data_IF_656063759287
#
_entry.id   IF_656063759287
#
_cell.length_a   1.000
_cell.length_b   1.000
_cell.length_c   1.000
_cell.angle_alpha   90.00
_cell.angle_beta   90.00
_cell.angle_gamma   90.00
#
_symmetry.space_group_name_H-M   'P 1'
#
loop_
_entity.id
_entity.type
_entity.pdbx_description
1 polymer ?
#
# COMPACT_ATOMS: atom_id res chain seq x y z
N UNK A 1 -34.37 -6.14 6.66
CA UNK A 1 -33.70 -5.30 5.33
C UNK A 1 -32.55 -4.76 6.12
N UNK A 2 -31.95 -3.95 5.47
CA UNK A 2 -30.54 -3.90 6.09
C UNK A 2 -30.97 -2.19 6.30
N UNK A 3 -29.87 -1.83 7.14
CA UNK A 3 -29.69 -0.56 8.37
C UNK A 3 -29.44 0.39 7.16
N UNK A 4 -31.01 1.69 7.04
CA UNK A 4 -30.14 2.63 5.96
C UNK A 4 -29.27 3.53 6.73
N UNK A 5 -28.43 4.24 5.97
CA UNK A 5 -28.44 5.62 6.22
C UNK A 5 -28.51 6.85 4.70
N UNK A 6 -29.06 7.72 5.01
CA UNK A 6 -29.58 8.96 4.04
C UNK A 6 -28.92 10.13 4.38
N UNK A 7 -27.35 10.57 3.75
CA UNK A 7 -27.22 11.39 3.82
C UNK A 7 -27.03 12.41 2.75
N UNK A 8 -27.80 13.73 3.07
CA UNK A 8 -28.91 15.00 2.41
C UNK A 8 -28.38 15.91 2.25
N UNK A 9 -28.41 16.95 1.58
CA UNK A 9 -27.78 18.55 1.24
C UNK A 9 -25.73 18.39 1.36
N UNK A 10 -25.59 17.18 1.07
CA UNK A 10 -23.90 18.00 0.83
C UNK A 10 -23.28 18.32 0.26
N UNK A 11 -21.82 18.53 0.23
CA UNK A 11 -21.22 18.96 -1.12
C UNK A 11 -20.14 17.53 -1.33
N UNK A 12 -20.71 17.19 -2.71
CA UNK A 12 -20.38 15.57 -3.21
C UNK A 12 -19.36 15.93 -4.06
N UNK A 13 -17.98 15.08 -3.30
CA UNK A 13 -17.41 15.08 -4.43
C UNK A 13 -17.05 13.33 -4.80
N UNK A 14 -17.17 12.85 -5.85
CA UNK A 14 -17.85 11.66 -5.91
C UNK A 14 -16.31 10.51 -6.32
N UNK A 15 -15.58 11.26 -6.74
CA UNK A 15 -14.44 10.57 -7.68
C UNK A 15 -14.63 9.42 -8.38
N UNK A 16 -15.21 9.48 -8.78
CA UNK A 16 -15.98 8.18 -10.16
C UNK A 16 -14.96 8.95 -11.41
N UNK A 17 -15.03 7.90 -12.21
CA UNK A 17 -14.34 8.12 -13.49
C UNK A 17 -14.69 9.61 -14.43
N UNK A 18 -15.97 9.71 -14.04
CA UNK A 18 -15.97 11.41 -14.61
C UNK A 18 -16.07 12.29 -13.90
N UNK A 19 -15.15 12.43 -12.78
CA UNK A 19 -15.47 13.20 -11.62
C UNK A 19 -16.34 14.04 -11.35
N UNK A 20 -17.54 13.60 -11.09
CA UNK A 20 -18.64 14.38 -10.76
C UNK A 20 -18.37 14.94 -9.25
N UNK A 21 -18.88 16.43 -9.66
CA UNK A 21 -19.32 17.08 -7.93
C UNK A 21 -20.49 17.57 -8.16
N UNK A 22 -21.10 17.22 -6.85
CA UNK A 22 -22.93 17.77 -6.75
C UNK A 22 -22.40 18.63 -5.66
N UNK A 23 -22.95 20.02 -6.01
CA UNK A 23 -23.22 21.03 -5.49
C UNK A 23 -23.79 21.03 -4.11
N UNK A 24 -25.13 20.53 -4.24
CA UNK A 24 -26.25 19.90 -3.40
C UNK A 24 -26.73 18.44 -3.56
N UNK A 25 -25.76 17.51 -3.09
CA UNK A 25 -25.83 15.69 -3.40
C UNK A 25 -26.55 15.17 -2.05
N UNK A 26 -26.89 14.21 -2.44
CA UNK A 26 -27.67 12.99 -1.46
C UNK A 26 -26.94 11.43 -1.72
N UNK A 27 -26.68 11.31 -0.91
CA UNK A 27 -26.25 9.85 -0.74
C UNK A 27 -26.86 8.86 -0.19
N UNK A 28 -27.38 7.49 -0.23
CA UNK A 28 -28.31 6.55 -0.07
C UNK A 28 -27.27 5.22 0.61
N UNK A 29 -26.88 4.67 1.78
CA UNK A 29 -25.72 3.72 1.91
C UNK A 29 -27.36 2.59 2.56
N UNK A 30 -27.06 1.42 2.39
CA UNK A 30 -27.56 0.43 2.84
C UNK A 30 -26.63 -0.83 3.54
N UNK A 31 -26.50 -0.99 4.71
CA UNK A 31 -25.22 -1.81 5.90
C UNK A 31 -23.47 -1.30 5.01
N UNK A 32 -22.94 -1.67 3.97
CA UNK A 32 -21.77 -1.65 3.52
C UNK A 32 -21.71 -0.76 2.37
N UNK A 33 -22.80 -0.73 1.99
CA UNK A 33 -23.00 -0.54 0.47
C UNK A 33 -23.72 0.61 0.24
N UNK A 34 -22.74 1.71 -0.71
CA UNK A 34 -23.38 2.85 -1.25
C UNK A 34 -24.55 2.41 -2.38
N UNK A 35 -26.11 2.60 -2.25
CA UNK A 35 -26.96 2.18 -3.11
C UNK A 35 -27.27 3.79 -4.42
N UNK A 36 -26.88 4.75 -3.89
CA UNK A 36 -27.09 6.23 -4.89
C UNK A 36 -26.10 7.16 -4.44
N UNK A 37 -25.44 7.82 -5.12
CA UNK A 37 -24.68 9.14 -5.12
C UNK A 37 -24.77 10.19 -5.91
N UNK A 38 -24.92 11.24 -5.23
CA UNK A 38 -25.24 13.00 -6.19
C UNK A 38 -27.02 13.35 -6.15
N UNK A 39 -27.67 12.33 -6.21
CA UNK A 39 -29.38 11.83 -6.42
C UNK A 39 -30.04 10.96 -5.91
N UNK A 40 -30.65 10.75 -5.04
CA UNK A 40 -31.20 9.82 -4.56
C UNK A 40 -33.11 10.00 -5.01
N UNK A 41 -33.42 8.34 -5.36
CA UNK A 41 -34.41 8.31 -5.17
C UNK A 41 -35.58 8.61 -3.85
N UNK A 42 -36.48 9.36 -3.58
CA UNK A 42 -36.84 9.60 -2.14
C UNK A 42 -38.16 8.20 -1.83
N UNK A 43 -38.42 7.83 -2.60
CA UNK A 43 -39.04 6.16 -2.95
C UNK A 43 -38.14 5.28 -2.45
N UNK A 44 -36.67 5.08 -2.62
CA UNK A 44 -36.01 4.31 -1.99
C UNK A 44 -35.13 4.41 -0.83
N UNK A 45 -35.68 5.55 -0.12
CA UNK A 45 -35.12 5.67 1.18
C UNK A 45 -36.48 5.11 2.12
N UNK A 46 -36.14 3.81 3.29
CA UNK A 46 -37.23 3.44 4.11
C UNK A 46 -37.33 4.28 4.96
N UNK A 47 -38.77 4.58 5.49
CA UNK A 47 -39.32 5.11 6.59
C UNK A 47 -38.74 5.40 7.73
N UNK A 48 -37.68 3.96 8.21
CA UNK A 48 -36.78 4.10 9.62
C UNK A 48 -35.47 4.07 9.05
N UNK A 49 -35.14 4.82 7.87
CA UNK A 49 -33.44 5.23 7.12
C UNK A 49 -33.26 6.32 8.96
N UNK A 50 -31.80 6.02 8.84
CA UNK A 50 -31.17 7.21 9.85
C UNK A 50 -30.73 8.52 8.79
N UNK A 51 -31.30 9.56 9.21
CA UNK A 51 -31.53 11.01 8.31
C UNK A 51 -30.13 11.96 8.97
N UNK A 52 -29.61 12.23 7.85
CA UNK A 52 -28.28 12.84 8.47
C UNK A 52 -28.59 14.34 7.53
N UNK A 53 -28.88 15.80 7.54
CA UNK A 53 -28.51 16.68 6.83
C UNK A 53 -27.56 17.14 7.69
N UNK A 54 -26.34 17.23 6.05
CA UNK A 54 -25.03 17.42 6.13
C UNK A 54 -24.90 19.06 5.84
N UNK A 55 -26.10 19.41 5.61
CA UNK A 55 -26.00 21.30 5.64
C UNK A 55 -24.70 21.95 4.54
N UNK A 56 -24.41 21.17 3.65
CA UNK A 56 -23.42 21.84 2.63
C UNK A 56 -22.03 21.23 3.13
N UNK A 57 -21.60 20.41 3.91
CA UNK A 57 -20.46 19.82 4.32
C UNK A 57 -19.84 19.31 3.16
N UNK A 58 -18.42 18.81 3.01
CA UNK A 58 -18.18 17.75 2.11
C UNK A 58 -18.04 16.45 2.37
N UNK A 59 -18.62 16.14 1.47
CA UNK A 59 -18.46 14.10 1.50
C UNK A 59 -17.20 13.93 0.35
N UNK A 60 -16.82 13.03 0.41
CA UNK A 60 -15.69 12.54 -0.36
C UNK A 60 -15.62 10.94 0.19
N UNK A 61 -15.06 10.10 -0.88
CA UNK A 61 -14.83 8.41 -0.44
C UNK A 61 -13.43 8.67 0.83
N UNK A 62 -13.43 7.47 0.98
CA UNK A 62 -12.55 7.81 2.39
C UNK A 62 -11.25 7.49 1.83
N UNK A 63 -9.99 8.40 2.46
CA UNK A 63 -8.57 7.98 1.78
C UNK A 63 -8.11 6.64 1.67
N UNK A 64 -7.58 5.96 0.89
CA UNK A 64 -6.16 5.25 0.60
C UNK A 64 -5.16 5.61 0.87
N UNK A 65 -4.76 5.12 1.76
CA UNK A 65 -3.10 4.97 2.07
C UNK A 65 -2.43 3.62 1.27
N UNK A 66 -1.77 3.20 0.38
CA UNK A 66 -1.26 2.53 -1.06
C UNK A 66 -0.22 1.74 -0.36
N UNK A 67 0.50 2.63 0.39
CA UNK A 67 1.81 1.82 1.55
C UNK A 67 1.97 2.53 2.59
N UNK A 68 2.09 1.39 3.32
CA UNK A 68 2.11 1.98 5.11
C UNK A 68 2.71 0.51 5.78
N UNK A 69 4.02 0.87 6.35
CA UNK A 69 4.35 -0.31 7.28
C UNK A 69 3.49 -0.16 8.57
N UNK A 70 2.97 -1.02 9.11
CA UNK A 70 2.17 -1.00 10.15
C UNK A 70 2.44 -1.12 11.63
N UNK A 71 3.92 -1.85 11.33
CA UNK A 71 4.34 -2.83 12.62
C UNK A 71 5.31 -1.85 12.86
N UNK A 72 6.02 -0.28 12.19
CA UNK A 72 6.81 0.54 12.16
C UNK A 72 6.44 1.50 12.66
N UNK A 73 5.54 1.72 13.41
CA UNK A 73 4.48 2.72 13.88
C UNK A 73 5.72 3.00 15.50
N UNK A 74 5.80 1.74 15.99
CA UNK A 74 6.63 2.33 17.59
C UNK A 74 8.23 2.83 17.00
N UNK A 75 8.84 3.05 15.62
CA UNK A 75 10.20 2.98 15.37
C UNK A 75 10.07 4.41 15.39
N UNK A 76 9.13 5.29 15.18
CA UNK A 76 9.57 6.71 14.55
C UNK A 76 10.86 7.67 15.50
N UNK A 77 11.59 7.63 14.16
CA UNK A 77 12.73 8.73 14.33
C UNK A 77 13.73 7.86 14.41
N UNK A 78 13.84 6.39 14.53
CA UNK A 78 14.68 5.14 14.58
C UNK A 78 16.21 5.75 13.16
N UNK A 79 15.40 6.12 12.36
CA UNK A 79 15.69 5.69 10.94
C UNK A 79 16.32 7.68 10.48
N UNK A 80 16.74 8.08 11.06
CA UNK A 80 16.75 9.76 10.59
C UNK A 80 17.99 10.14 9.95
N UNK A 81 18.44 10.73 8.93
CA UNK A 81 19.44 11.27 8.20
C UNK A 81 20.50 10.32 8.09
N UNK A 82 20.31 8.73 7.46
CA UNK A 82 21.12 7.83 6.78
C UNK A 82 20.35 7.59 5.40
N UNK A 83 21.55 6.70 4.99
CA UNK A 83 21.02 5.81 3.33
C UNK A 83 20.32 4.88 3.77
N UNK A 84 19.76 4.26 2.54
CA UNK A 84 18.73 3.36 2.64
C UNK A 84 19.46 2.13 3.25
N UNK A 85 20.64 2.08 2.66
CA UNK A 85 21.43 0.59 3.26
C UNK A 85 21.62 0.49 4.77
N UNK A 86 22.12 1.55 5.53
CA UNK A 86 22.57 2.20 6.55
C UNK A 86 21.26 1.92 7.40
N UNK A 87 19.92 2.27 7.01
CA UNK A 87 18.67 2.47 7.26
C UNK A 87 18.04 1.38 7.78
N UNK A 88 18.23 0.37 6.87
CA UNK A 88 18.36 -1.08 6.79
C UNK A 88 18.68 -2.03 7.61
N UNK A 89 19.99 -2.22 7.54
CA UNK A 89 20.71 -3.00 8.20
C UNK A 89 21.54 -2.62 9.64
N UNK A 90 21.29 -1.27 9.79
CA UNK A 90 21.73 -1.07 11.24
C UNK A 90 20.59 0.03 12.05
N UNK A 91 19.36 -0.50 11.62
CA UNK A 91 18.03 0.80 12.33
C UNK A 91 17.30 -0.55 12.58
N UNK A 92 16.43 -0.65 10.76
CA UNK A 92 14.91 -1.08 10.79
C UNK A 92 15.10 -2.62 10.85
N UNK A 93 15.75 -2.68 10.31
CA UNK A 93 16.15 -4.87 10.19
C UNK A 93 15.73 -5.10 12.30
N UNK A 94 17.41 -4.67 12.61
CA UNK A 94 17.50 -5.28 14.35
C UNK A 94 16.09 -4.84 15.04
N UNK A 95 15.54 -3.39 14.59
CA UNK A 95 14.16 -3.16 15.34
C UNK A 95 13.03 -4.22 14.73
N UNK A 96 12.80 -4.26 13.23
CA UNK A 96 11.53 -5.34 13.15
C UNK A 96 11.66 -6.99 13.75
N UNK A 97 13.23 -7.14 13.41
CA UNK A 97 13.49 -8.89 13.91
C UNK A 97 13.16 -8.89 15.45
N UNK A 98 13.08 -8.35 16.46
CA UNK A 98 13.09 -8.23 17.62
C UNK A 98 11.64 -8.14 18.29
N UNK A 99 10.64 -7.71 17.14
CA UNK A 99 8.98 -7.49 17.10
C UNK A 99 8.88 -9.20 17.45
N UNK A 100 7.71 -8.71 18.33
CA UNK A 100 6.45 -10.15 19.36
C UNK A 100 5.03 -9.45 17.91
N UNK A 101 4.13 -10.67 17.89
CA UNK A 101 2.87 -10.42 17.65
C UNK A 101 2.46 -9.11 18.12
N UNK A 102 2.64 -9.15 19.62
CA UNK A 102 2.28 -8.07 20.37
C UNK A 102 2.38 -6.63 19.92
N UNK A 103 3.91 -6.77 19.84
CA UNK A 103 4.23 -5.55 19.24
C UNK A 103 3.85 -4.83 17.90
N UNK A 104 3.71 -6.07 17.47
CA UNK A 104 2.72 -5.53 15.92
C UNK A 104 1.31 -5.32 16.37
N UNK A 105 1.09 -5.71 16.86
CA UNK A 105 -0.30 -5.51 17.03
C UNK A 105 -0.52 -4.14 17.77
N UNK A 106 0.05 -3.80 18.66
CA UNK A 106 -0.23 -2.52 19.67
C UNK A 106 0.53 -1.42 18.72
N UNK A 107 1.74 -1.51 17.47
CA UNK A 107 2.29 -0.22 16.85
C UNK A 107 0.90 -0.67 15.79
N UNK A 108 0.33 -1.43 14.98
CA UNK A 108 -0.21 -1.54 13.85
C UNK A 108 -1.74 -0.87 14.45
N UNK A 109 -2.12 -1.26 15.45
CA UNK A 109 -3.11 -0.28 16.37
C UNK A 109 -2.87 1.51 16.62
N UNK A 110 -1.50 1.71 16.64
CA UNK A 110 -1.29 3.25 16.96
C UNK A 110 -0.88 4.01 15.43
N UNK A 111 -0.44 3.00 14.93
CA UNK A 111 -0.65 3.64 13.11
C UNK A 111 -2.14 3.77 12.73
N UNK A 112 -2.77 2.90 12.41
CA UNK A 112 -4.24 2.99 12.29
C UNK A 112 -5.10 3.73 12.90
N UNK A 113 -5.28 4.23 14.05
CA UNK A 113 -5.66 5.41 14.75
C UNK A 113 -5.05 6.67 13.83
N UNK A 114 -3.92 6.92 13.88
CA UNK A 114 -3.39 8.25 13.70
C UNK A 114 -3.80 8.05 11.86
N UNK A 115 -3.81 7.17 10.89
CA UNK A 115 -4.30 6.98 9.55
C UNK A 115 -6.28 7.27 9.73
N UNK A 116 -6.69 7.11 10.21
CA UNK A 116 -8.33 7.14 10.57
C UNK A 116 -8.52 8.26 10.75
N UNK A 117 -7.62 9.09 11.66
CA UNK A 117 -7.65 10.57 12.10
C UNK A 117 -7.29 11.50 10.79
N UNK A 118 -6.43 11.06 10.03
CA UNK A 118 -6.42 11.36 8.51
C UNK A 118 -7.80 11.37 7.64
N UNK A 119 -8.57 10.47 8.15
CA UNK A 119 -9.74 10.15 7.09
C UNK A 119 -9.88 8.84 5.61
N UNK A 120 -8.17 8.12 6.46
CA UNK A 120 -7.98 7.04 5.72
C UNK A 120 -8.83 5.21 6.08
N UNK A 121 -9.31 5.22 5.01
CA UNK A 121 -10.14 3.89 5.18
C UNK A 121 -10.31 2.79 4.90
N UNK A 122 -8.97 2.92 4.32
CA UNK A 122 -8.07 1.70 3.57
C UNK A 122 -7.03 1.69 3.22
N UNK A 123 -6.09 0.75 3.78
CA UNK A 123 -4.37 0.59 3.77
C UNK A 123 -3.86 -0.58 3.17
N UNK A 124 -2.57 -0.55 2.39
CA UNK A 124 -2.03 -1.30 1.48
C UNK A 124 -0.83 -1.25 2.75
N UNK A 125 -0.31 -2.58 3.44
CA UNK A 125 1.15 -3.34 3.75
C UNK A 125 1.79 -3.64 3.38
N UNK A 126 2.92 -3.53 3.28
CA UNK A 126 3.89 -4.41 2.08
C UNK A 126 4.57 -5.67 2.58
N UNK A 127 4.67 -5.47 3.61
CA UNK A 127 5.32 -6.88 4.50
C UNK A 127 5.35 -6.57 6.11
N UNK A 128 4.83 -6.79 7.25
CA UNK A 128 5.63 -6.98 8.51
C UNK A 128 5.64 -8.76 8.26
N UNK A 129 6.07 -8.70 9.99
CA UNK A 129 6.78 -10.01 10.22
C UNK A 129 5.26 -10.71 10.83
N UNK A 130 4.57 -10.21 11.43
CA UNK A 130 3.47 -10.85 12.43
C UNK A 130 2.07 -10.48 11.74
N UNK A 131 1.33 -10.65 10.62
CA UNK A 131 0.74 -10.59 9.95
C UNK A 131 -0.77 -11.08 10.45
N UNK A 132 -0.80 -12.07 12.15
CA UNK A 132 -1.80 -12.12 13.00
C UNK A 132 -2.51 -10.41 13.69
N UNK A 133 -0.88 -10.59 14.10
CA UNK A 133 -1.00 -9.07 15.17
C UNK A 133 -1.39 -7.86 14.40
N UNK A 134 -1.51 -7.47 13.10
CA UNK A 134 -1.48 -6.92 12.06
C UNK A 134 -2.81 -7.06 11.81
N UNK A 135 -3.35 -8.42 11.41
CA UNK A 135 -4.94 -8.53 11.08
C UNK A 135 -5.23 -8.29 12.67
N UNK A 136 -5.37 -8.76 13.65
CA UNK A 136 -6.39 -8.58 14.50
C UNK A 136 -6.20 -6.75 15.12
N UNK A 137 -5.55 -5.98 14.76
CA UNK A 137 -5.34 -4.14 14.81
C UNK A 137 -6.46 -3.73 13.74
N UNK A 138 -6.37 -4.71 12.08
CA UNK A 138 -7.14 -4.31 11.37
C UNK A 138 -8.31 -4.27 11.50
N UNK A 139 -9.13 -5.95 12.37
CA UNK A 139 -10.33 -5.81 12.54
C UNK A 139 -10.81 -5.09 13.57
N UNK A 140 -10.28 -4.93 14.57
CA UNK A 140 -10.56 -3.87 15.88
C UNK A 140 -11.06 -2.53 15.54
N UNK A 141 -9.53 -2.12 14.35
CA UNK A 141 -10.13 -0.89 14.10
C UNK A 141 -11.41 -0.70 13.12
N UNK A 142 -11.54 -1.58 12.24
CA UNK A 142 -12.57 -1.60 11.16
C UNK A 142 -12.62 -1.15 9.94
N UNK A 143 -10.87 -0.95 9.64
CA UNK A 143 -10.40 -0.03 8.37
C UNK A 143 -10.19 -1.62 7.57
N UNK A 144 -10.08 -1.18 6.44
CA UNK A 144 -9.80 -2.01 5.30
C UNK A 144 -8.35 -2.16 5.21
N UNK A 145 -8.10 -3.33 4.83
CA UNK A 145 -6.34 -3.91 4.67
C UNK A 145 -6.02 -5.01 3.44
N UNK A 146 -5.19 -4.39 3.28
CA UNK A 146 -4.36 -5.64 2.15
C UNK A 146 -3.40 -5.86 2.92
N UNK A 147 -3.19 -6.80 3.76
CA UNK A 147 -1.52 -7.14 4.66
C UNK A 147 -1.23 -8.61 3.48
N UNK A 148 0.27 -7.87 3.99
CA UNK A 148 1.28 -8.87 3.20
C UNK A 148 2.64 -9.55 4.50
N UNK A 149 3.35 -10.66 4.16
CA UNK A 149 4.08 -11.18 5.35
C UNK A 149 5.48 -10.33 4.08
N UNK A 150 6.57 -10.06 4.46
CA UNK A 150 8.05 -9.63 4.15
C UNK A 150 8.65 -10.55 3.73
N UNK A 151 8.11 -11.43 2.51
CA UNK A 151 9.39 -12.22 1.98
C UNK A 151 10.78 -11.81 1.68
N UNK A 152 11.71 -12.77 2.16
CA UNK A 152 13.29 -12.38 1.71
C UNK A 152 13.65 -13.74 1.83
N UNK A 153 14.01 -14.26 1.11
CA UNK A 153 15.27 -15.92 0.89
C UNK A 153 16.39 -15.48 1.03
N UNK A 154 17.36 -14.52 0.58
CA UNK A 154 18.78 -14.30 0.46
C UNK A 154 19.21 -12.80 0.66
N UNK A 155 20.17 -12.17 0.62
CA UNK A 155 20.58 -10.96 0.78
C UNK A 155 21.59 -10.95 2.12
N UNK A 156 22.41 -9.52 1.78
CA UNK A 156 23.40 -9.52 3.23
C UNK A 156 22.84 -8.79 4.33
N UNK A 157 23.55 -8.82 5.74
CA UNK A 157 22.71 -8.67 6.61
C UNK A 157 21.52 -8.88 6.91
N UNK A 158 20.72 -10.06 6.34
CA UNK A 158 19.69 -10.20 7.20
C UNK A 158 20.04 -11.31 8.47
N UNK A 159 18.81 -10.51 9.44
CA UNK A 159 18.73 -11.18 10.72
C UNK A 159 18.57 -12.60 10.66
N UNK A 160 19.21 -13.18 11.83
CA UNK A 160 19.24 -15.19 11.70
C UNK A 160 18.11 -15.49 11.68
N UNK A 161 17.19 -14.64 12.18
CA UNK A 161 15.47 -14.85 12.69
C UNK A 161 14.80 -15.66 11.38
N UNK A 162 15.68 -14.44 10.26
CA UNK A 162 14.97 -14.23 8.64
C UNK A 162 15.43 -15.08 7.75
N UNK A 163 16.63 -16.08 8.03
CA UNK A 163 17.21 -16.44 7.09
C UNK A 163 16.31 -18.20 6.76
N UNK A 164 15.26 -17.96 5.65
CA UNK A 164 14.72 -18.98 5.46
C UNK A 164 14.90 -19.57 4.23
N UNK A 165 14.27 -20.55 3.55
CA UNK A 165 14.56 -20.75 2.50
C UNK A 165 13.32 -20.73 1.73
N UNK A 166 13.37 -20.10 0.36
CA UNK A 166 12.40 -19.84 -0.95
C UNK A 166 10.96 -20.77 -0.74
N UNK A 167 11.02 -22.14 0.32
CA UNK A 167 10.05 -22.97 -0.08
C UNK A 167 9.75 -22.63 1.64
N UNK A 168 10.08 -22.50 2.62
CA UNK A 168 9.15 -21.91 3.82
C UNK A 168 8.79 -20.52 3.57
N UNK A 169 9.61 -19.65 3.08
CA UNK A 169 8.96 -18.25 2.75
C UNK A 169 7.56 -18.58 2.01
N UNK A 170 7.76 -18.85 0.83
CA UNK A 170 6.05 -19.41 0.13
C UNK A 170 5.09 -20.02 1.17
N UNK A 171 5.61 -21.07 1.91
CA UNK A 171 4.38 -21.78 2.56
C UNK A 171 4.22 -20.72 4.04
N UNK A 172 5.11 -19.98 4.28
CA UNK A 172 4.20 -18.62 5.35
C UNK A 172 3.40 -17.81 4.93
N UNK A 173 3.71 -17.46 3.64
CA UNK A 173 2.84 -16.44 2.70
C UNK A 173 1.44 -16.84 2.51
N UNK A 174 1.58 -18.91 2.02
CA UNK A 174 -0.03 -19.39 1.41
C UNK A 174 -0.47 -19.74 3.41
N UNK A 175 -0.15 -19.61 4.20
CA UNK A 175 -0.50 -19.91 5.74
C UNK A 175 -1.46 -18.54 5.57
N UNK A 176 -0.39 -17.74 5.43
CA UNK A 176 -1.38 -16.18 6.39
C UNK A 176 -2.38 -15.64 5.15
N UNK A 177 -2.27 -16.08 3.83
CA UNK A 177 -3.16 -15.72 2.74
C UNK A 177 -4.98 -17.01 3.62
N UNK A 178 -4.13 -18.18 3.42
CA UNK A 178 -5.42 -19.17 3.85
C UNK A 178 -5.89 -19.22 5.38
N UNK A 179 -5.62 -18.40 6.34
CA UNK A 179 -6.08 -17.80 7.77
C UNK A 179 -6.36 -16.42 7.35
N UNK A 180 -6.33 -15.68 6.75
CA UNK A 180 -6.81 -14.40 6.83
C UNK A 180 -7.38 -13.71 5.89
N UNK A 181 -7.04 -14.26 4.68
CA UNK A 181 -7.67 -13.58 3.13
C UNK A 181 -9.22 -13.40 3.37
N UNK A 182 -9.97 -12.17 3.03
CA UNK A 182 -11.27 -12.62 3.17
C UNK A 182 -12.33 -12.44 4.57
N UNK A 183 -11.12 -12.35 6.06
CA UNK A 183 -11.74 -12.25 7.08
C UNK A 183 -12.52 -10.93 7.29
N UNK A 184 -13.04 -11.23 8.65
CA UNK A 184 -13.61 -9.62 8.99
C UNK A 184 -14.30 -9.24 7.86
N UNK A 185 -15.44 -9.85 7.24
CA UNK A 185 -16.18 -9.58 6.25
C UNK A 185 -15.61 -9.20 5.05
N UNK A 186 -14.76 -9.83 4.94
CA UNK A 186 -13.98 -9.21 3.48
C UNK A 186 -13.03 -7.86 3.59
N UNK A 187 -13.07 -7.53 4.94
CA UNK A 187 -12.33 -6.15 4.89
C UNK A 187 -10.94 -6.47 5.26
N UNK A 188 -10.59 -7.58 5.62
CA UNK A 188 -9.23 -8.00 5.46
C UNK A 188 -8.97 -9.18 4.43
N UNK A 189 -7.76 -8.57 3.71
CA UNK A 189 -6.86 -9.32 2.56
C UNK A 189 -6.14 -9.49 2.75
N UNK A 190 -5.12 -10.41 2.09
CA UNK A 190 -3.97 -10.81 1.99
C UNK A 190 -3.46 -10.94 1.04
N UNK A 191 -2.52 -10.86 0.83
CA UNK A 191 -1.50 -10.16 -0.56
C UNK A 191 -0.16 -10.73 -0.16
N UNK A 192 0.81 -11.46 -1.80
CA UNK A 192 2.11 -11.38 -1.33
C UNK A 192 3.16 -10.57 -1.10
N UNK A 193 3.63 -10.63 -0.35
CA UNK A 193 4.63 -9.74 -0.11
C UNK A 193 6.06 -9.84 -0.68
N UNK A 194 6.59 -9.07 -1.23
CA UNK A 194 8.48 -9.13 -1.68
C UNK A 194 8.73 -7.49 -1.57
N UNK A 195 9.92 -8.11 -0.47
CA UNK A 195 11.22 -7.35 0.13
C UNK A 195 11.26 -5.97 -1.17
N UNK A 196 12.56 -6.60 -1.61
CA UNK A 196 13.35 -6.13 -2.89
C UNK A 196 14.20 -6.94 -3.64
N UNK A 197 14.64 -6.55 -4.83
CA UNK A 197 15.45 -7.80 -5.38
C UNK A 197 16.43 -7.98 -4.89
N UNK A 198 17.77 -6.51 -3.68
CA UNK A 198 18.75 -7.11 -2.65
C UNK A 198 18.53 -8.71 -2.43
N UNK A 199 16.91 -8.97 -1.66
CA UNK A 199 16.64 -9.80 -0.44
C UNK A 199 15.75 -11.06 -1.18
N UNK A 200 15.05 -10.92 -2.40
CA UNK A 200 14.75 -12.06 -3.22
C UNK A 200 15.41 -12.36 -4.19
N UNK A 201 15.76 -13.56 -4.54
CA UNK A 201 15.70 -14.58 -5.41
C UNK A 201 15.02 -14.73 -6.29
N UNK A 202 15.07 -15.06 -8.28
CA UNK A 202 14.22 -14.94 -9.01
C UNK A 202 13.48 -16.31 -8.73
N UNK A 203 13.90 -17.03 -8.04
CA UNK A 203 12.90 -18.72 -7.69
C UNK A 203 12.02 -17.78 -6.56
N UNK A 204 12.00 -17.56 -5.79
CA UNK A 204 11.27 -16.26 -4.13
C UNK A 204 9.69 -15.83 -5.11
N UNK A 205 10.37 -14.50 -6.49
CA UNK A 205 9.57 -13.86 -7.45
C UNK A 205 8.78 -14.69 -8.03
N UNK A 206 9.18 -15.85 -8.75
CA UNK A 206 8.39 -16.75 -9.21
C UNK A 206 7.09 -17.58 -8.52
N UNK A 207 7.57 -18.16 -7.94
CA UNK A 207 6.73 -18.74 -7.13
C UNK A 207 5.83 -17.94 -5.77
N UNK A 208 6.46 -16.92 -5.89
CA UNK A 208 5.10 -15.85 -5.29
C UNK A 208 4.41 -15.26 -6.24
N UNK A 209 4.55 -15.14 -7.17
CA UNK A 209 3.64 -14.85 -8.96
C UNK A 209 2.57 -16.31 -8.81
N UNK A 210 3.24 -17.43 -8.77
CA UNK A 210 2.30 -18.88 -8.93
C UNK A 210 1.47 -19.08 -7.78
N UNK A 211 1.89 -18.19 -6.21
CA UNK A 211 1.03 -18.12 -5.25
C UNK A 211 -0.08 -17.13 -5.25
N UNK A 212 0.75 -16.11 -6.07
CA UNK A 212 -0.63 -15.12 -6.16
C UNK A 212 -1.73 -15.48 -7.33
N UNK A 213 -1.26 -15.83 -8.08
CA UNK A 213 -2.30 -16.11 -9.27
C UNK A 213 -3.05 -17.43 -8.47
N UNK A 214 -2.59 -18.40 -8.36
CA UNK A 214 -3.25 -19.16 -7.26
C UNK A 214 -4.61 -18.72 -6.50
N UNK A 215 -4.59 -18.23 -5.89
CA UNK A 215 -5.21 -17.37 -5.32
C UNK A 215 -5.65 -15.84 -5.49
N UNK A 216 -5.32 -15.63 -6.70
CA UNK A 216 -6.84 -14.42 -6.69
C UNK A 216 -6.10 -13.25 -6.01
N UNK A 217 -4.69 -12.91 -5.29
CA UNK A 217 -4.47 -12.18 -4.68
C UNK A 217 -3.63 -11.18 -5.49
N UNK A 218 -2.72 -9.93 -5.17
CA UNK A 218 -2.25 -9.46 -6.13
C UNK A 218 -0.63 -9.27 -4.95
N UNK A 219 0.26 -8.48 -5.78
CA UNK A 219 1.90 -8.46 -5.19
C UNK A 219 2.24 -7.20 -4.89
N UNK A 220 2.84 -7.03 -3.68
CA UNK A 220 3.37 -5.47 -3.25
C UNK A 220 5.00 -5.95 -2.78
N UNK A 221 5.62 -5.04 -3.64
CA UNK A 221 7.04 -5.17 -3.93
C UNK A 221 7.98 -3.48 -3.79
N UNK A 222 8.78 -3.57 -3.34
CA UNK A 222 9.82 -2.34 -3.25
C UNK A 222 10.40 -2.33 -4.47
N UNK A 223 10.72 -1.96 -5.45
CA UNK A 223 10.98 -1.66 -7.12
C UNK A 223 11.91 -0.04 -7.46
N UNK A 224 13.17 -0.88 -7.59
CA UNK A 224 13.77 0.89 -8.30
C UNK A 224 13.67 1.57 -7.33
N UNK A 225 13.73 1.64 -5.99
CA UNK A 225 13.59 2.36 -5.02
C UNK A 225 15.16 3.33 -4.95
N UNK A 226 16.50 2.64 -4.83
CA UNK A 226 18.02 3.09 -4.87
C UNK A 226 18.26 2.85 -6.34
N UNK A 227 19.17 3.75 -6.61
CA UNK A 227 20.47 3.36 -8.32
C UNK A 227 21.06 2.40 -8.07
N UNK A 228 21.42 1.48 -6.66
CA UNK A 228 22.30 0.22 -6.63
C UNK A 228 21.63 -0.58 -6.61
N UNK A 229 20.02 -0.93 -6.59
CA UNK A 229 19.54 -2.15 -6.64
C UNK A 229 19.33 -2.55 -8.16
N UNK A 230 19.21 -1.43 -9.34
CA UNK A 230 19.69 -1.44 -10.88
C UNK A 230 20.74 -1.49 -10.85
N UNK A 231 21.85 -1.20 -9.88
CA UNK A 231 23.39 -2.43 -10.45
C UNK A 231 23.42 -3.81 -9.99
N UNK A 232 22.75 -3.94 -8.91
CA UNK A 232 22.74 -4.95 -8.31
C UNK A 232 22.38 -6.04 -9.05
N UNK A 233 21.23 -5.56 -9.39
CA UNK A 233 20.40 -6.90 -10.66
C UNK A 233 21.50 -6.84 -11.79
N UNK A 234 22.13 -6.03 -12.40
CA UNK A 234 22.56 -5.77 -13.61
C UNK A 234 24.23 -6.59 -13.22
N UNK A 235 24.11 -6.69 -12.73
CA UNK A 235 25.86 -7.24 -11.84
C UNK A 235 25.33 -8.61 -12.03
N UNK A 236 24.28 -9.02 -11.07
CA UNK A 236 23.37 -10.15 -11.01
C UNK A 236 22.67 -11.42 -12.30
N UNK A 237 21.89 -10.07 -13.29
CA UNK A 237 21.41 -10.95 -13.98
C UNK A 237 21.06 -10.31 -15.33
N UNK A 238 22.42 -9.21 -15.80
CA UNK A 238 22.55 -8.89 -16.90
C UNK A 238 21.66 -7.65 -17.53
N UNK A 239 20.40 -6.99 -16.34
CA UNK A 239 19.37 -5.88 -16.81
C UNK A 239 19.21 -5.27 -15.84
N UNK A 240 18.09 -4.87 -15.94
CA UNK A 240 17.72 -3.81 -14.66
C UNK A 240 16.42 -4.35 -13.98
N UNK A 241 16.17 -3.84 -13.01
CA UNK A 241 15.39 -4.24 -11.91
C UNK A 241 14.16 -4.79 -12.46
N UNK A 242 13.72 -3.88 -13.32
CA UNK A 242 12.00 -3.80 -13.85
C UNK A 242 11.84 -4.74 -15.14
N UNK A 243 13.16 -4.75 -16.09
CA UNK A 243 13.07 -5.69 -17.63
C UNK A 243 13.71 -7.19 -16.14
N UNK A 244 14.20 -7.09 -15.36
CA UNK A 244 14.51 -8.96 -14.72
C UNK A 244 13.07 -9.31 -14.62
N UNK A 245 12.24 -8.38 -13.60
CA UNK A 245 11.01 -8.91 -13.27
C UNK A 245 9.90 -8.77 -14.43
N UNK A 246 10.38 -8.20 -15.67
CA UNK A 246 9.10 -8.62 -16.87
C UNK A 246 9.38 -9.98 -17.29
N UNK A 247 11.32 -10.40 -18.04
CA UNK A 247 11.75 -11.35 -17.67
C UNK A 247 11.28 -12.61 -17.21
N UNK A 248 10.84 -12.21 -15.98
CA UNK A 248 10.53 -13.62 -15.25
C UNK A 248 8.92 -13.82 -15.04
N UNK A 249 8.43 -12.92 -15.85
CA UNK A 249 7.16 -12.77 -16.47
C UNK A 249 6.19 -12.31 -14.92
N UNK A 250 6.20 -11.72 -13.91
CA UNK A 250 5.71 -11.28 -12.93
C UNK A 250 4.67 -10.50 -13.19
N UNK A 251 5.09 -9.06 -13.68
CA UNK A 251 4.37 -8.03 -13.78
C UNK A 251 3.28 -8.11 -14.80
N UNK A 252 1.98 -7.35 -13.67
CA UNK A 252 0.35 -7.38 -14.52
C UNK A 252 -0.31 -6.69 -13.42
N UNK A 253 -1.61 -6.40 -13.84
CA UNK A 253 -2.35 -5.34 -13.27
C UNK A 253 -2.38 -5.80 -11.58
N UNK A 254 -2.29 -6.81 -11.24
CA UNK A 254 -2.38 -6.76 -9.87
C UNK A 254 -0.83 -6.87 -9.00
N UNK A 255 0.01 -6.07 -9.99
CA UNK A 255 1.33 -5.78 -9.03
C UNK A 255 1.58 -4.42 -8.81
N UNK A 256 1.74 -4.32 -7.36
CA UNK A 256 2.22 -2.82 -7.03
C UNK A 256 3.36 -2.43 -6.77
N UNK A 257 3.87 -1.99 -7.51
CA UNK A 257 5.00 -1.61 -6.97
C UNK A 257 5.62 -0.48 -6.43
N UNK A 258 6.17 -0.22 -5.43
CA UNK A 258 6.49 1.14 -4.59
C UNK A 258 7.75 1.70 -4.81
N UNK A 259 7.58 2.69 -4.19
CA UNK A 259 8.77 4.11 -4.98
C UNK A 259 9.15 4.53 -6.15
N UNK A 260 9.50 3.49 -6.98
CA UNK A 260 9.85 3.19 -8.17
C UNK A 260 10.60 4.91 -9.24
N UNK A 261 11.58 5.06 -8.44
CA UNK A 261 12.10 6.17 -8.39
C UNK A 261 13.07 6.32 -9.14
N UNK A 262 13.91 5.32 -9.31
CA UNK A 262 15.11 4.73 -10.29
C UNK A 262 14.46 4.50 -11.84
N UNK A 263 13.81 4.66 -12.80
CA UNK A 263 12.89 3.97 -13.38
C UNK A 263 13.77 4.59 -14.94
N UNK A 264 13.94 3.43 -16.08
CA UNK A 264 14.16 4.08 -16.83
C UNK A 264 13.01 4.41 -18.01
N UNK A 265 12.94 5.45 -19.20
CA UNK A 265 11.28 5.40 -20.02
C UNK A 265 11.21 3.89 -20.16
N UNK A 266 11.86 3.17 -20.65
CA UNK A 266 11.81 1.63 -21.61
C UNK A 266 10.91 1.02 -19.96
N UNK A 267 11.64 0.98 -18.84
CA UNK A 267 10.93 0.38 -17.80
C UNK A 267 9.13 0.62 -17.47
N UNK A 268 8.73 2.16 -17.47
CA UNK A 268 7.93 3.05 -17.31
C UNK A 268 7.24 2.30 -18.51
N UNK A 269 7.44 2.54 -19.89
CA UNK A 269 6.54 1.51 -20.70
C UNK A 269 6.19 0.02 -20.72
N UNK A 270 7.25 -0.74 -19.95
CA UNK A 270 6.21 -1.85 -19.35
C UNK A 270 5.93 -1.73 -18.57
N UNK A 271 5.66 -1.08 -17.30
CA UNK A 271 4.77 -0.94 -16.19
C UNK A 271 3.53 -0.51 -17.13
N UNK A 272 3.72 0.54 -18.07
CA UNK A 272 1.96 0.51 -18.68
C UNK A 272 1.51 -0.51 -19.48
N UNK A 273 2.49 -1.45 -20.51
CA UNK A 273 2.18 -2.36 -21.00
C UNK A 273 1.19 -3.53 -20.31
N UNK A 274 2.07 -3.60 -19.03
CA UNK A 274 1.57 -4.63 -18.28
C UNK A 274 0.22 -4.14 -16.77
N UNK A 275 -0.16 -2.92 -17.07
CA UNK A 275 -0.52 -2.35 -15.95
C UNK A 275 -0.48 -2.58 -14.72
N UNK A 276 0.49 -2.38 -14.30
CA UNK A 276 1.51 -2.51 -12.96
C UNK A 276 0.52 -0.97 -12.30
N UNK A 277 0.53 -1.03 -11.29
CA UNK A 277 -0.10 -0.15 -10.34
C UNK A 277 1.35 0.27 -9.60
N UNK A 278 1.41 1.35 -9.45
CA UNK A 278 2.29 2.24 -8.56
C UNK A 278 2.16 3.02 -6.88
N UNK A 279 2.32 2.94 -6.38
CA UNK A 279 2.63 3.37 -4.56
C UNK A 279 3.63 4.71 -5.04
N UNK A 280 3.44 5.93 -5.15
CA UNK A 280 4.10 6.92 -4.84
C UNK A 280 4.05 7.40 -3.25
N UNK A 281 5.42 7.48 -2.69
CA UNK A 281 5.90 7.56 -1.37
C UNK A 281 6.54 9.29 -1.10
N UNK A 282 6.15 10.30 -1.36
CA UNK A 282 6.84 11.86 -1.49
C UNK A 282 7.74 12.02 -0.41
N UNK A 283 6.79 11.58 0.57
CA UNK A 283 8.11 12.30 1.73
C UNK A 283 9.14 11.47 1.83
N UNK A 284 9.13 9.73 1.96
CA UNK A 284 10.38 8.92 2.19
C UNK A 284 10.85 9.20 1.00
N UNK A 285 10.65 9.49 -0.29
CA UNK A 285 11.69 9.58 -1.28
C UNK A 285 12.28 10.98 -1.47
N UNK A 286 11.66 12.03 -0.73
CA UNK A 286 12.59 13.29 -0.68
C UNK A 286 13.71 13.10 0.63
N UNK A 287 13.95 12.13 1.59
CA UNK A 287 14.28 12.21 2.49
C UNK A 287 15.71 11.23 1.88
N UNK A 288 15.83 10.06 1.23
CA UNK A 288 16.80 9.56 0.66
C UNK A 288 17.09 8.76 -0.05
N UNK A 289 15.77 8.50 -1.14
CA UNK A 289 15.60 7.53 -2.46
C UNK A 289 15.82 8.26 -3.97
N UNK A 290 15.29 9.83 -3.65
CA UNK A 290 15.14 10.94 -5.37
C UNK A 290 14.02 10.94 -5.36
N UNK A 291 13.46 11.18 -6.40
CA UNK A 291 12.31 11.65 -7.33
C UNK A 291 12.11 10.81 -8.06
N UNK A 292 10.82 10.23 -8.21
CA UNK A 292 9.96 9.22 -9.35
C UNK A 292 9.41 9.90 -10.13
N UNK A 293 9.47 9.92 -12.16
CA UNK A 293 8.81 10.45 -12.80
C UNK A 293 6.99 10.65 -12.71
N UNK A 294 6.97 10.93 -11.73
CA UNK A 294 4.97 10.74 -11.89
C UNK A 294 4.52 11.13 -12.85
N UNK A 295 5.07 12.27 -13.09
CA UNK A 295 4.13 12.63 -14.30
C UNK A 295 4.56 12.32 -16.41
N UNK A 296 5.46 11.23 -15.91
CA UNK A 296 5.39 10.76 -17.28
C UNK A 296 4.48 9.44 -17.15
N UNK A 297 4.80 8.61 -15.62
CA UNK A 297 4.29 7.66 -15.42
C UNK A 297 2.07 8.11 -16.08
N UNK A 298 2.04 8.95 -14.95
CA UNK A 298 0.62 9.17 -15.62
C UNK A 298 0.33 9.84 -17.11
N UNK A 299 1.02 10.13 -17.86
CA UNK A 299 1.05 10.41 -19.00
C UNK A 299 1.00 9.08 -19.69
N UNK A 300 1.78 7.79 -19.38
CA UNK A 300 1.53 6.69 -19.81
C UNK A 300 0.32 6.06 -19.86
N UNK A 301 -0.27 6.84 -19.04
CA UNK A 301 -1.47 5.74 -18.39
C UNK A 301 -1.41 4.91 -16.88
N UNK A 302 -0.54 5.78 -16.31
CA UNK A 302 -0.29 4.38 -15.06
C UNK A 302 -0.76 4.61 -14.10
N UNK A 303 -1.50 3.60 -13.40
CA UNK A 303 -2.30 4.16 -12.06
C UNK A 303 -1.30 4.52 -11.17
N UNK A 304 -1.29 5.75 -10.26
CA UNK A 304 -0.54 6.03 -9.23
C UNK A 304 -1.27 6.41 -8.33
N UNK A 305 -0.90 6.19 -7.10
CA UNK A 305 -1.46 5.78 -5.88
C UNK A 305 -0.38 6.77 -4.78
N UNK A 306 -0.93 7.11 -3.84
CA UNK A 306 0.15 8.00 -2.98
C UNK A 306 -0.05 6.87 -1.55
N UNK A 307 1.03 6.84 -0.81
CA UNK A 307 1.38 6.02 0.35
C UNK A 307 2.12 6.88 1.50
N UNK A 308 2.40 6.48 2.99
CA UNK A 308 3.11 7.59 3.49
C UNK A 308 4.57 6.90 3.89
N UNK A 309 4.64 5.34 3.38
CA UNK A 309 5.41 4.73 4.00
C UNK A 309 5.82 4.71 5.12
N UNK A 310 6.61 3.33 6.26
CA UNK A 310 6.89 3.92 7.06
C UNK A 310 7.16 4.78 8.34
N UNK A 311 6.35 4.75 9.74
CA UNK A 311 6.96 6.21 10.81
C UNK A 311 8.62 6.41 10.78
N UNK A 312 9.42 5.20 10.93
CA UNK A 312 10.87 5.46 10.28
C UNK A 312 11.47 6.55 9.05
N UNK A 313 10.54 5.79 7.80
CA UNK A 313 11.13 6.38 6.97
C UNK A 313 10.58 8.10 6.55
N UNK A 314 9.51 7.81 7.19
CA UNK A 314 8.75 9.45 7.17
C UNK A 314 8.43 10.49 8.48
N UNK A 315 8.20 9.70 9.66
CA UNK A 315 8.11 10.60 10.65
C UNK A 315 6.89 11.09 10.65
N UNK A 316 6.16 11.52 10.16
CA UNK A 316 4.68 11.52 9.83
C UNK A 316 3.61 10.80 8.71
N UNK A 317 2.46 10.32 9.61
CA UNK A 317 1.73 9.45 8.76
C UNK A 317 0.58 10.07 8.44
N UNK A 318 0.75 11.45 8.00
CA UNK A 318 -0.58 11.71 7.18
C UNK A 318 -0.28 11.79 5.91
N UNK A 319 -2.05 11.28 5.32
CA UNK A 319 -1.56 11.61 4.12
C UNK A 319 -2.15 12.20 2.75
N UNK A 320 -2.52 13.76 3.71
CA UNK A 320 -2.95 15.24 3.29
C UNK A 320 -1.23 15.29 3.09
N UNK A 321 -0.41 15.33 3.56
CA UNK A 321 0.96 15.90 3.84
C UNK A 321 1.29 15.05 2.04
N UNK A 322 1.60 13.62 2.40
CA UNK A 322 1.71 12.99 1.19
C UNK A 322 1.62 13.67 -0.28
N UNK A 323 0.35 14.01 -0.29
CA UNK A 323 -0.94 14.93 -1.30
C UNK A 323 -0.16 16.21 -1.49
N UNK A 324 0.07 17.00 -1.08
CA UNK A 324 0.62 18.11 -1.04
C UNK A 324 1.69 18.10 -1.48
N UNK A 325 2.89 17.07 -0.79
CA UNK A 325 4.28 17.37 -1.00
C UNK A 325 4.36 16.13 -2.71
N UNK A 326 3.39 15.34 -3.25
CA UNK A 326 3.26 14.71 -4.33
C UNK A 326 3.35 16.02 -5.52
N UNK A 327 2.40 16.82 -5.07
CA UNK A 327 2.18 18.07 -6.11
C UNK A 327 2.88 19.08 -6.27
N UNK A 328 3.62 19.26 -5.14
CA UNK A 328 4.67 20.38 -4.87
C UNK A 328 5.96 19.85 -5.49
N UNK A 329 6.57 18.91 -5.00
CA UNK A 329 7.60 18.10 -5.69
C UNK A 329 7.50 18.48 -7.47
N UNK A 330 7.08 17.61 -8.02
CA UNK A 330 6.76 17.93 -9.05
C UNK A 330 6.41 19.11 -10.26
N UNK A 331 6.07 19.86 -9.49
CA UNK A 331 5.96 21.75 -9.89
C UNK A 331 7.48 22.19 -9.69
N UNK A 332 7.78 21.88 -8.61
CA UNK A 332 9.40 22.18 -8.84
C UNK A 332 10.56 21.45 -9.18
N UNK A 333 10.07 20.46 -10.13
CA UNK A 333 11.14 20.12 -11.30
C UNK A 333 10.96 20.69 -12.58
N UNK A 334 9.92 20.54 -12.90
CA UNK A 334 9.26 20.80 -14.12
C UNK A 334 8.93 22.35 -14.38
#
# INVERSE_FOLDING_TARGET
>A
MGKQIYLKNGFVISMNPSRDVYESGDILIEDDKLLSVGQVDQGAVLPDAEVVDLKGQIVMPGIINSHVHLSQQLGRGLGDDVNLLTWLHERIWPYESNLTEADSYISSLACMVEQIRCGVTSIAEPGGQHVSGMAKAAAECGIRAALAQSAMDCGEGLPDKWQLSTQEMLDIQEENIKQFHNSNDGKIRVWVGLRTMFNNSSELVCGSKELADKYGVGIHMHVAEIPDENLFVKEKYGTTTVEHLNNLGVLDEKFLAVHTVWLTDREIDLFALHNVKVSHNPAAAMRVLGFAEVPKMLQKGICVSIGTDGAPSNNRMDIWDEMYLASLLQKGRF
#
